data_IF_272608789469
#
_entry.id   IF_272608789469
#
_cell.length_a   1.000
_cell.length_b   1.000
_cell.length_c   1.000
_cell.angle_alpha   90.00
_cell.angle_beta   90.00
_cell.angle_gamma   90.00
#
_symmetry.space_group_name_H-M   'P 1'
#
loop_
_entity.id
_entity.type
_entity.pdbx_description
1 polymer ?
#
# COMPACT_ATOMS: atom_id res chain seq x y z
N UNK A 1 34.91 20.91 -5.78
CA UNK A 1 33.67 21.22 -5.56
C UNK A 1 32.66 20.56 -6.43
N UNK A 2 32.84 20.80 -7.76
CA UNK A 2 31.76 20.00 -8.67
C UNK A 2 31.88 18.75 -8.57
N UNK A 3 32.52 18.35 -8.37
CA UNK A 3 32.60 16.75 -8.73
C UNK A 3 32.04 15.92 -7.42
N UNK A 4 32.33 16.73 -6.30
CA UNK A 4 31.89 16.51 -5.36
C UNK A 4 30.10 16.47 -4.86
N UNK A 5 29.54 17.24 -5.05
CA UNK A 5 28.30 17.37 -5.59
C UNK A 5 27.40 17.13 -6.42
N UNK A 6 28.14 16.48 -7.75
CA UNK A 6 28.01 15.81 -8.49
C UNK A 6 27.69 14.50 -7.95
N UNK A 7 28.71 13.87 -7.25
CA UNK A 7 28.51 12.64 -6.60
C UNK A 7 27.38 12.69 -5.66
N UNK A 8 27.67 13.16 -4.34
CA UNK A 8 26.15 13.39 -3.55
C UNK A 8 25.26 13.34 -4.15
N UNK A 9 24.77 14.15 -5.13
CA UNK A 9 23.40 14.29 -6.86
C UNK A 9 22.93 12.97 -6.70
N UNK A 10 23.93 12.69 -7.28
CA UNK A 10 24.07 10.72 -7.66
C UNK A 10 23.45 9.87 -6.67
N UNK A 11 24.28 10.17 -5.42
CA UNK A 11 23.83 9.18 -4.34
C UNK A 11 22.50 9.43 -3.70
N UNK A 12 22.24 10.70 -3.60
CA UNK A 12 20.88 11.06 -3.50
C UNK A 12 19.50 10.54 -4.21
N UNK A 13 19.92 10.48 -5.64
CA UNK A 13 18.99 10.42 -6.70
C UNK A 13 18.75 8.68 -6.88
N UNK A 14 20.36 8.02 -6.65
CA UNK A 14 19.77 6.40 -6.16
C UNK A 14 18.81 6.05 -4.91
N UNK A 15 19.35 6.46 -3.56
CA UNK A 15 18.56 6.24 -2.41
C UNK A 15 17.04 6.36 -3.30
N UNK A 16 16.89 7.63 -3.47
CA UNK A 16 15.29 8.08 -3.84
C UNK A 16 14.80 6.50 -4.76
N UNK A 17 15.35 6.42 -5.68
CA UNK A 17 15.10 5.00 -6.62
C UNK A 17 14.18 4.03 -5.77
N UNK A 18 15.57 3.52 -4.73
CA UNK A 18 15.62 2.75 -4.12
C UNK A 18 14.49 2.24 -2.87
N UNK A 19 13.78 3.29 -2.98
CA UNK A 19 12.54 3.56 -1.72
C UNK A 19 11.42 3.58 -2.74
N UNK A 20 11.54 3.41 -3.94
CA UNK A 20 10.01 3.93 -4.29
C UNK A 20 8.97 2.93 -4.46
N UNK A 21 9.57 1.80 -3.84
CA UNK A 21 8.74 0.13 -3.72
C UNK A 21 8.42 0.04 -2.11
N UNK A 22 7.01 0.66 -2.15
CA UNK A 22 6.21 0.03 -0.40
C UNK A 22 5.39 -0.72 -0.92
N UNK A 23 5.54 -1.54 0.16
CA UNK A 23 4.63 -2.71 0.77
C UNK A 23 4.35 -2.61 2.27
N UNK A 24 2.61 -2.61 2.12
CA UNK A 24 2.08 -2.65 3.75
C UNK A 24 1.11 -3.66 3.56
N UNK A 25 1.18 -4.64 4.75
CA UNK A 25 0.22 -5.91 4.70
C UNK A 25 0.01 -5.19 6.16
N UNK A 26 -1.85 -5.56 6.13
CA UNK A 26 -2.21 -5.66 7.64
C UNK A 26 -3.12 -6.44 7.87
N UNK A 27 -2.91 -7.30 8.54
CA UNK A 27 -3.42 -8.85 8.75
C UNK A 27 -4.29 -8.42 10.15
N UNK A 28 -5.34 -9.17 10.32
CA UNK A 28 -6.76 -8.82 11.43
C UNK A 28 -6.73 -9.79 12.68
N UNK A 29 -5.74 -11.08 12.11
CA UNK A 29 -5.96 -12.07 12.57
C UNK A 29 -6.95 -13.46 12.62
N UNK A 30 -8.19 -12.88 11.76
CA UNK A 30 -8.77 -13.81 10.70
C UNK A 30 -8.12 -15.23 9.93
N UNK A 31 -8.97 -15.76 9.90
CA UNK A 31 -9.00 -16.80 8.67
C UNK A 31 -8.61 -16.30 7.29
N UNK A 32 -8.04 -16.50 6.64
CA UNK A 32 -8.09 -15.94 5.04
C UNK A 32 -9.14 -16.82 4.37
N UNK A 33 -10.38 -16.36 3.65
CA UNK A 33 -11.08 -16.87 2.17
C UNK A 33 -10.33 -16.60 1.08
N UNK A 34 -11.11 -17.47 0.71
CA UNK A 34 -10.77 -17.31 -1.36
C UNK A 34 -10.88 -16.30 -1.91
N UNK A 35 -12.05 -15.51 -1.51
CA UNK A 35 -12.75 -14.20 -1.79
C UNK A 35 -11.51 -12.80 -1.83
N UNK A 36 -10.70 -12.51 -2.73
CA UNK A 36 -9.83 -11.40 -2.70
C UNK A 36 -10.79 -10.46 -3.75
N UNK A 37 -10.77 -9.15 -3.15
CA UNK A 37 -10.52 -7.97 -3.88
C UNK A 37 -9.69 -7.38 -4.40
N UNK A 38 -9.06 -7.35 -5.78
CA UNK A 38 -8.10 -6.58 -5.69
C UNK A 38 -8.56 -4.86 -6.61
N UNK A 39 -7.40 -4.14 -6.67
CA UNK A 39 -7.88 -2.97 -7.14
C UNK A 39 -6.89 -2.21 -7.12
N UNK A 40 -6.36 -2.52 -8.52
CA UNK A 40 -4.91 -1.82 -9.08
C UNK A 40 -4.42 -0.81 -9.21
N UNK A 41 -5.31 0.58 -9.04
CA UNK A 41 -5.52 1.55 -9.25
C UNK A 41 -6.72 2.29 -7.90
N UNK A 42 -6.15 2.95 -6.67
CA UNK A 42 -6.37 3.24 -5.82
C UNK A 42 -6.07 4.64 -5.79
N UNK A 43 -6.76 5.77 -6.17
CA UNK A 43 -6.59 7.20 -6.20
C UNK A 43 -6.43 7.96 -5.10
N UNK A 44 -4.84 7.71 -4.86
CA UNK A 44 -4.42 9.19 -3.63
C UNK A 44 -3.60 10.05 -4.05
N UNK A 45 -4.12 11.44 -3.51
CA UNK A 45 -3.64 12.41 -3.39
C UNK A 45 -1.82 12.85 -2.39
N UNK A 46 -1.64 14.08 -3.37
CA UNK A 46 -0.24 14.30 -2.22
C UNK A 46 -0.01 13.48 -1.56
N UNK A 47 0.91 12.57 -2.23
CA UNK A 47 1.72 11.68 -1.56
C UNK A 47 0.99 10.30 -0.47
N UNK A 48 -0.16 10.66 -0.96
CA UNK A 48 -1.31 9.74 0.25
C UNK A 48 -1.64 10.34 1.19
N UNK A 49 -1.93 11.77 1.47
CA UNK A 49 -2.28 12.38 3.02
C UNK A 49 -3.82 12.25 2.77
N UNK A 50 -4.11 12.78 1.21
CA UNK A 50 -5.57 12.63 0.52
C UNK A 50 -6.16 11.22 0.69
N UNK A 51 -6.95 10.67 1.42
CA UNK A 51 -7.02 9.24 0.97
C UNK A 51 -7.78 9.04 -0.44
N UNK A 52 -7.79 7.80 -0.35
CA UNK A 52 -8.83 7.37 -1.57
C UNK A 52 -10.22 7.22 -0.84
N UNK A 53 -11.64 7.43 -1.54
CA UNK A 53 -12.56 6.97 -1.42
C UNK A 53 -12.35 6.42 -0.60
N UNK A 54 -13.35 5.68 0.08
CA UNK A 54 -13.92 4.62 1.21
C UNK A 54 -14.44 3.63 0.18
N UNK A 55 -13.46 2.20 0.22
CA UNK A 55 -13.55 1.26 -0.75
C UNK A 55 -14.45 0.23 0.13
N UNK A 56 -16.30 0.39 -0.46
CA UNK A 56 -17.60 -0.64 0.45
C UNK A 56 -16.74 -2.14 0.21
N UNK A 57 -16.36 -2.62 0.92
CA UNK A 57 -16.07 -4.07 1.23
C UNK A 57 -17.50 -4.94 1.79
N UNK A 58 -17.94 -4.06 2.24
CA UNK A 58 -19.45 -4.73 3.09
C UNK A 58 -20.35 -5.86 2.10
N UNK A 59 -20.52 -5.53 0.67
CA UNK A 59 -20.70 -6.32 -0.42
C UNK A 59 -20.51 -7.09 -0.80
N UNK A 60 -19.13 -7.44 -0.85
CA UNK A 60 -18.21 -8.56 -0.99
C UNK A 60 -17.51 -8.99 0.24
N UNK A 61 -17.40 -8.79 0.98
CA UNK A 61 -17.20 -9.40 2.31
C UNK A 61 -17.38 -9.26 3.50
N UNK A 62 -18.45 -10.12 3.26
CA UNK A 62 -19.95 -9.88 4.69
C UNK A 62 -19.29 -10.71 6.04
N UNK A 63 -18.12 -11.70 6.26
CA UNK A 63 -17.60 -12.60 7.16
C UNK A 63 -16.61 -11.44 7.40
N UNK A 64 -16.26 -10.28 7.10
CA UNK A 64 -15.00 -9.35 7.23
C UNK A 64 -14.01 -9.31 6.47
N UNK A 65 -12.83 -8.72 6.80
CA UNK A 65 -11.41 -8.73 6.07
C UNK A 65 -10.97 -9.58 6.96
N UNK A 66 -9.54 -10.16 6.32
CA UNK A 66 -8.50 -10.81 7.09
C UNK A 66 -7.72 -10.24 6.84
N UNK A 67 -7.16 -10.11 5.53
CA UNK A 67 -6.19 -8.93 5.31
C UNK A 67 -6.00 -7.97 4.14
N UNK A 68 -5.56 -7.04 4.48
CA UNK A 68 -5.44 -5.46 3.49
C UNK A 68 -3.77 -5.28 3.37
N UNK A 69 -3.33 -5.41 2.04
CA UNK A 69 -2.01 -5.31 1.35
C UNK A 69 -2.57 -3.91 0.70
N UNK A 70 -1.27 -3.43 0.93
CA UNK A 70 -0.90 -2.06 0.18
C UNK A 70 -0.45 -2.02 -0.45
N UNK A 71 0.54 -2.32 -1.88
CA UNK A 71 0.69 -1.85 -2.62
C UNK A 71 1.90 -0.47 -3.36
N UNK A 72 2.88 0.17 -3.83
CA UNK A 72 3.52 1.08 -4.47
C UNK A 72 3.83 -0.13 -5.64
N UNK A 73 3.76 -0.14 -7.15
CA UNK A 73 4.08 -0.86 -8.12
C UNK A 73 4.96 0.31 -8.73
N UNK A 74 5.95 -0.51 -9.11
CA UNK A 74 6.90 0.38 -9.86
C UNK A 74 6.10 1.50 -10.92
N UNK A 75 5.26 0.76 -11.62
CA UNK A 75 4.34 2.33 -12.62
C UNK A 75 3.40 2.85 -11.87
N UNK A 76 3.08 2.78 -10.25
CA UNK A 76 2.28 3.51 -9.39
C UNK A 76 3.23 4.50 -9.09
N UNK A 77 4.59 3.87 -8.86
CA UNK A 77 5.45 4.71 -8.24
C UNK A 77 6.23 6.00 -9.38
N UNK A 78 6.19 5.19 -10.94
CA UNK A 78 6.75 5.89 -11.72
C UNK A 78 5.64 7.52 -12.04
N UNK A 79 4.64 6.88 -12.46
CA UNK A 79 3.26 8.46 -12.16
C UNK A 79 3.44 9.11 -10.80
N UNK A 80 3.40 8.72 -9.76
CA UNK A 80 3.76 9.38 -8.46
C UNK A 80 4.89 10.37 -8.57
N UNK A 81 6.42 10.30 -9.27
CA UNK A 81 7.08 10.51 -9.50
C UNK A 81 7.01 11.76 -10.73
N UNK A 82 6.20 11.37 -12.14
CA UNK A 82 5.63 12.15 -13.24
C UNK A 82 5.08 13.10 -12.92
N UNK A 83 4.10 13.11 -11.89
CA UNK A 83 3.10 14.33 -11.19
C UNK A 83 3.96 15.17 -10.15
N UNK A 84 5.37 14.95 -9.85
CA UNK A 84 5.78 15.36 -8.67
C UNK A 84 5.35 15.13 -7.39
N UNK A 85 4.58 13.36 -7.22
CA UNK A 85 3.66 13.47 -5.90
C UNK A 85 2.29 13.98 -5.56
N UNK A 86 1.78 14.76 -6.83
CA UNK A 86 0.64 14.99 -6.68
C UNK A 86 -0.79 14.28 -6.75
N UNK A 87 -0.42 13.45 -7.44
CA UNK A 87 -1.36 11.58 -8.03
C UNK A 87 -0.37 10.65 -7.61
N UNK A 88 -0.98 9.90 -6.94
CA UNK A 88 -0.44 8.78 -6.15
C UNK A 88 -0.94 7.63 -6.43
N UNK A 89 -1.31 6.68 -7.65
CA UNK A 89 -1.74 5.50 -7.31
C UNK A 89 -1.16 4.34 -6.29
N UNK A 90 -2.22 3.73 -5.61
CA UNK A 90 -1.60 2.22 -5.15
C UNK A 90 -2.16 1.25 -5.57
N UNK A 91 -2.18 0.17 -5.53
CA UNK A 91 -2.65 -1.24 -5.71
C UNK A 91 -3.27 -1.42 -4.10
N UNK A 92 -4.36 -2.17 -3.95
CA UNK A 92 -5.07 -2.61 -2.41
C UNK A 92 -5.46 -3.29 -3.08
N UNK A 93 -5.14 -4.81 -2.46
CA UNK A 93 -5.68 -5.87 -2.61
C UNK A 93 -6.24 -6.35 -0.82
N UNK A 94 -7.65 -6.80 -1.14
CA UNK A 94 -8.01 -7.36 0.01
C UNK A 94 -8.55 -8.67 0.46
N UNK A 95 -8.57 -9.54 1.39
CA UNK A 95 -8.59 -10.36 1.35
C UNK A 95 -9.47 -10.69 2.43
N UNK A 96 -11.15 -11.62 1.74
CA UNK A 96 -12.38 -11.42 2.68
C UNK A 96 -11.78 -12.34 3.55
N UNK A 97 -12.15 -12.55 5.08
CA UNK A 97 -12.08 -13.06 6.33
C UNK A 97 -13.27 -14.71 5.93
N UNK A 98 -12.89 -16.03 6.48
CA UNK A 98 -13.40 -16.98 6.58
C UNK A 98 -14.60 -17.14 8.24
N UNK A 99 -15.55 -17.79 8.25
CA UNK A 99 -16.28 -17.62 9.40
C UNK A 99 -16.63 -15.87 10.12
N UNK A 100 -17.78 -16.41 10.95
CA UNK A 100 -18.23 -15.31 12.00
C UNK A 100 -17.60 -15.27 13.21
N UNK A 101 -16.06 -15.38 13.42
CA UNK A 101 -15.38 -15.61 14.36
C UNK A 101 -14.71 -14.32 14.70
N UNK A 102 -15.38 -12.90 15.26
CA UNK A 102 -14.79 -11.95 15.73
C UNK A 102 -13.92 -12.24 17.34
N UNK A 103 -13.05 -13.22 17.34
CA UNK A 103 -12.18 -13.00 18.43
C UNK A 103 -11.95 -11.42 19.11
N UNK A 104 -12.39 -11.09 19.95
CA UNK A 104 -12.34 -9.63 21.06
C UNK A 104 -10.42 -9.70 21.04
N UNK A 105 -9.54 -9.36 20.74
CA UNK A 105 -8.46 -9.18 21.14
C UNK A 105 -7.26 -9.44 19.81
N UNK A 106 -7.50 -9.19 18.91
CA UNK A 106 -6.86 -9.56 17.91
C UNK A 106 -5.59 -8.18 17.52
N UNK A 107 -4.77 -8.04 18.04
CA UNK A 107 -3.80 -7.16 17.94
C UNK A 107 -3.62 -6.59 16.40
N UNK A 108 -4.10 -5.93 15.72
CA UNK A 108 -3.27 -5.49 14.78
C UNK A 108 -2.06 -5.39 14.80
N UNK A 109 -1.31 -6.58 14.10
CA UNK A 109 -0.10 -6.27 14.22
C UNK A 109 0.56 -5.84 12.50
N UNK A 110 1.04 -4.30 13.05
CA UNK A 110 1.16 -3.76 12.04
C UNK A 110 2.97 -4.09 11.51
N UNK A 111 2.87 -5.29 10.33
CA UNK A 111 4.08 -5.52 9.88
C UNK A 111 4.17 -4.70 9.23
N UNK A 112 5.72 -3.96 8.63
CA UNK A 112 6.00 -3.43 7.92
C UNK A 112 7.10 -4.04 7.03
N UNK A 113 7.10 -4.70 5.93
CA UNK A 113 7.77 -5.32 5.59
C UNK A 113 8.61 -4.69 4.68
N UNK A 114 9.53 -4.09 4.41
CA UNK A 114 10.44 -3.32 3.54
C UNK A 114 11.35 -4.26 3.50
N UNK A 115 10.80 -4.64 1.85
CA UNK A 115 11.86 -5.37 1.18
C UNK A 115 12.70 -4.18 0.11
#
# INVERSE_FOLDING_TARGET
MRARVARLGMLCAVLFVTSACFRQVIQTGRTPAATVIDRPWTHTWLWGLVPASPIDVTSQCRTGIATVVTEQSFLNGLVSILTLGIYSPRHVTITCATGSAMTPGARVQRFVEVR
#
